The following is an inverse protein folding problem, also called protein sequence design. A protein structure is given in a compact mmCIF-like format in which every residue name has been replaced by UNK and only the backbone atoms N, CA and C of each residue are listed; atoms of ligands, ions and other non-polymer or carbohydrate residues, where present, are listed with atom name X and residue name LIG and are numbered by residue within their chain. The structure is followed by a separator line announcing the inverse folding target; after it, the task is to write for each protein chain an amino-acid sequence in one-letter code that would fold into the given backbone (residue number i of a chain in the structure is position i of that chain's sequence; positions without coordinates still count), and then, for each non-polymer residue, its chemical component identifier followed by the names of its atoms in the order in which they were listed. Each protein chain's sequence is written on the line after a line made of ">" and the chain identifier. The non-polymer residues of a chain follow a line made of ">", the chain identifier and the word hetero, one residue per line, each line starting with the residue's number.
data_IF_723754562911
#
_entry.id   IF_723754562911
#
_cell.length_a   1.000
_cell.length_b   1.000
_cell.length_c   1.000
_cell.angle_alpha   90.00
_cell.angle_beta   90.00
_cell.angle_gamma   90.00
#
_symmetry.space_group_name_H-M   'P 1'
#
loop_
_entity.id
_entity.type
_entity.pdbx_description
1 polymer ?
#
# COMPACT_ATOMS: atom_id res chain seq x y z
N UNK A 1 0.23 -0.57 28.98
CA UNK A 1 -0.74 -1.53 28.61
C UNK A 1 -0.42 -2.00 27.29
N UNK A 2 0.49 -2.42 26.60
CA UNK A 2 0.42 -2.67 24.64
C UNK A 2 -0.49 -3.65 24.55
N UNK A 3 -0.98 -3.49 23.72
CA UNK A 3 -1.83 -5.00 23.10
C UNK A 3 -1.12 -4.96 22.15
N UNK A 4 -0.49 -6.37 22.13
CA UNK A 4 0.53 -7.23 21.26
C UNK A 4 -0.95 -7.65 20.30
N UNK A 5 -1.10 -6.44 19.52
CA UNK A 5 -2.19 -6.75 18.17
C UNK A 5 -0.93 -7.74 17.28
N UNK A 6 -1.51 -8.78 17.50
CA UNK A 6 -0.80 -9.23 16.19
C UNK A 6 -0.85 -9.00 14.99
N UNK A 7 0.29 -8.37 14.42
CA UNK A 7 -0.34 -8.31 12.96
C UNK A 7 -0.26 -9.17 11.64
N UNK A 8 -2.03 -8.80 11.77
CA UNK A 8 -2.79 -10.31 10.84
C UNK A 8 -1.81 -10.59 9.12
N UNK A 9 -1.12 -9.33 9.13
CA UNK A 9 -0.97 -9.42 7.62
C UNK A 9 0.60 -10.38 7.97
N UNK A 10 1.49 -10.19 9.29
CA UNK A 10 2.65 -11.42 9.38
C UNK A 10 2.46 -12.45 9.47
N UNK A 11 1.05 -12.98 10.14
CA UNK A 11 0.53 -14.42 10.24
C UNK A 11 -0.21 -14.57 9.19
N UNK A 12 -0.21 -14.13 8.05
CA UNK A 12 -1.03 -14.35 6.79
C UNK A 12 0.27 -14.46 5.63
N UNK A 13 1.49 -14.11 6.03
CA UNK A 13 2.36 -13.93 5.24
C UNK A 13 2.02 -12.80 3.86
N UNK A 14 1.53 -12.05 3.97
CA UNK A 14 1.31 -11.36 3.41
C UNK A 14 2.23 -9.78 3.38
N UNK A 15 2.97 -9.70 4.60
CA UNK A 15 4.30 -8.92 5.25
C UNK A 15 4.95 -8.26 3.63
N UNK A 16 5.55 -9.37 2.47
CA UNK A 16 6.24 -9.26 1.99
C UNK A 16 5.25 -8.19 1.01
N UNK A 17 4.00 -8.57 0.53
CA UNK A 17 3.63 -6.93 -0.56
C UNK A 17 3.55 -5.56 0.23
N UNK A 18 3.65 -5.55 1.71
CA UNK A 18 3.48 -4.65 2.46
C UNK A 18 5.30 -4.16 1.60
N UNK A 19 5.84 -4.48 2.04
CA UNK A 19 7.37 -4.73 1.70
C UNK A 19 8.00 -4.06 0.46
N UNK A 20 7.03 -4.52 -0.64
CA UNK A 20 7.05 -3.74 -2.24
C UNK A 20 6.81 -2.91 -2.59
N UNK A 21 5.66 -2.56 -1.84
CA UNK A 21 5.26 -0.95 -1.83
C UNK A 21 5.37 -0.09 -0.84
N UNK A 22 6.05 -0.50 -0.09
CA UNK A 22 7.02 0.58 0.92
C UNK A 22 8.27 0.99 -0.09
N UNK A 23 8.43 0.14 -0.74
CA UNK A 23 10.26 0.07 -1.52
C UNK A 23 9.82 0.70 -3.29
N UNK A 24 8.50 0.64 -3.58
CA UNK A 24 8.09 1.17 -4.78
C UNK A 24 7.31 2.18 -4.29
N UNK A 25 7.14 3.07 -3.50
CA UNK A 25 7.16 4.36 -2.81
C UNK A 25 8.26 5.11 -2.47
N UNK A 26 9.02 4.47 -2.08
CA UNK A 26 10.50 5.03 -1.72
C UNK A 26 11.23 5.24 -3.21
N UNK A 27 10.84 4.17 -3.90
CA UNK A 27 11.55 4.58 -5.27
C UNK A 27 11.20 5.52 -6.34
N UNK A 28 9.72 6.05 -5.81
CA UNK A 28 9.10 7.10 -7.13
C UNK A 28 9.36 8.16 -6.22
N UNK A 29 9.14 8.31 -5.00
CA UNK A 29 10.16 9.67 -3.80
C UNK A 29 11.65 9.51 -4.30
N UNK A 30 12.18 8.83 -4.53
CA UNK A 30 13.63 9.14 -5.04
C UNK A 30 13.59 9.83 -6.27
N UNK A 31 12.59 9.78 -7.16
CA UNK A 31 12.84 9.96 -9.01
C UNK A 31 12.21 10.98 -8.61
N UNK A 32 10.90 11.62 -8.17
CA UNK A 32 10.40 12.98 -7.29
C UNK A 32 11.82 14.05 -7.42
N UNK A 33 12.75 13.06 -5.88
CA UNK A 33 13.63 14.32 -5.50
C UNK A 33 14.55 14.11 -6.26
N UNK A 34 15.15 13.49 -7.10
CA UNK A 34 16.18 13.44 -8.22
C UNK A 34 15.71 14.68 -9.44
N UNK A 35 14.52 14.34 -9.76
CA UNK A 35 13.90 15.31 -10.60
C UNK A 35 13.92 16.96 -9.93
N UNK A 36 13.43 16.72 -8.58
CA UNK A 36 13.51 18.39 -8.33
C UNK A 36 14.85 18.93 -7.80
N UNK A 37 16.04 18.03 -8.12
CA UNK A 37 17.48 18.23 -8.06
C UNK A 37 18.02 18.76 -9.81
N UNK A 38 17.49 17.53 -10.60
CA UNK A 38 17.61 18.14 -12.22
C UNK A 38 16.93 19.51 -12.46
N UNK A 39 16.31 19.87 -12.09
CA UNK A 39 15.21 21.55 -12.42
C UNK A 39 16.28 22.47 -12.11
N UNK A 40 16.63 22.11 -10.76
CA UNK A 40 17.54 22.91 -10.05
C UNK A 40 19.25 23.22 -10.96
N UNK A 41 19.33 22.33 -11.51
CA UNK A 41 20.74 22.07 -12.32
C UNK A 41 21.06 22.13 -13.51
N UNK A 42 19.58 22.44 -14.17
CA UNK A 42 19.72 22.28 -15.68
C UNK A 42 18.30 22.38 -16.79
N UNK A 43 17.85 21.61 -15.89
CA UNK A 43 16.21 21.32 -16.32
C UNK A 43 16.09 19.82 -17.65
N UNK A 44 17.01 19.41 -18.03
CA UNK A 44 17.07 18.41 -18.92
C UNK A 44 16.29 17.19 -18.44
N UNK A 45 16.34 16.65 -17.20
CA UNK A 45 15.75 15.49 -16.97
C UNK A 45 14.63 15.29 -16.36
N UNK A 46 13.53 16.96 -15.68
CA UNK A 46 12.94 17.02 -14.77
C UNK A 46 11.58 16.32 -15.28
N UNK A 47 11.42 16.30 -16.69
CA UNK A 47 10.21 16.12 -16.80
C UNK A 47 9.90 14.23 -17.52
N UNK A 48 11.27 14.01 -17.25
CA UNK A 48 11.31 12.55 -17.55
C UNK A 48 11.59 11.16 -16.43
N UNK A 49 12.18 12.31 -15.34
CA UNK A 49 11.93 11.55 -13.79
C UNK A 49 10.75 12.09 -13.18
N UNK A 50 10.20 13.03 -13.58
CA UNK A 50 8.83 13.69 -12.45
C UNK A 50 7.70 12.82 -13.20
N UNK A 51 7.68 12.28 -14.86
CA UNK A 51 6.47 10.96 -15.22
C UNK A 51 6.87 10.51 -14.83
N UNK A 52 7.85 9.33 -14.78
CA UNK A 52 8.66 8.21 -14.14
C UNK A 52 8.18 8.54 -12.52
N UNK A 53 8.49 8.98 -11.79
CA UNK A 53 8.03 9.00 -10.48
C UNK A 53 6.53 9.38 -9.98
N UNK A 54 5.67 9.45 -11.04
CA UNK A 54 4.21 9.85 -10.70
C UNK A 54 4.03 8.27 -11.69
N UNK A 55 4.08 7.80 -12.80
CA UNK A 55 3.69 6.76 -13.28
C UNK A 55 3.82 5.34 -12.16
N UNK A 56 5.10 5.27 -11.53
CA UNK A 56 5.67 4.29 -10.57
C UNK A 56 4.70 4.42 -8.85
N UNK A 57 4.70 5.80 -8.78
CA UNK A 57 3.93 5.75 -7.64
C UNK A 57 2.02 5.41 -8.15
N UNK A 58 1.47 5.78 -9.18
CA UNK A 58 0.57 5.54 -9.45
C UNK A 58 0.37 3.32 -9.72
N UNK A 59 1.46 3.12 -10.14
CA UNK A 59 1.32 2.24 -10.39
C UNK A 59 1.45 1.37 -8.97
N UNK A 60 2.19 1.55 -8.00
CA UNK A 60 1.97 0.83 -6.94
C UNK A 60 1.35 0.47 -6.13
N UNK A 61 0.30 1.95 -5.90
CA UNK A 61 -0.07 2.11 -5.60
C UNK A 61 -1.65 1.51 -6.26
N UNK A 62 -2.09 0.92 -7.05
CA UNK A 62 -2.64 0.04 -8.12
C UNK A 62 -2.33 -0.81 -7.68
N UNK A 63 -1.26 -1.76 -7.53
CA UNK A 63 -0.99 -2.59 -7.22
C UNK A 63 -0.97 -3.30 -5.70
N UNK A 64 -0.61 -2.17 -5.07
CA UNK A 64 -1.01 -2.59 -3.47
C UNK A 64 -2.42 -2.62 -3.38
N UNK A 65 -3.20 -1.81 -3.82
CA UNK A 65 -4.93 -1.47 -3.16
C UNK A 65 -5.11 -3.41 -4.09
N UNK A 66 -4.23 -3.49 -5.29
CA UNK A 66 -5.15 -5.04 -6.00
C UNK A 66 -4.42 -6.47 -5.31
N UNK A 67 -3.70 -6.42 -4.53
CA UNK A 67 -2.87 -7.21 -4.15
C UNK A 67 -2.92 -8.01 -2.97
N UNK A 68 -3.42 -7.06 -1.92
CA UNK A 68 -4.10 -7.71 -0.60
C UNK A 68 -5.16 -7.80 -0.96
N UNK A 69 -5.19 -9.08 -0.55
CA UNK A 69 -6.86 -10.14 -0.65
C UNK A 69 -7.02 -10.95 0.60
N UNK A 70 -8.16 -10.97 0.98
CA UNK A 70 -8.66 -12.27 1.92
C UNK A 70 -7.67 -13.80 1.91
N UNK A 71 -7.51 -14.14 2.77
CA UNK A 71 -7.03 -15.13 2.41
C UNK A 71 -8.94 -16.77 2.68
N UNK A 72 -9.33 -16.04 2.81
CA UNK A 72 -10.40 -16.86 3.12
C UNK A 72 -11.40 -16.87 2.06
N UNK A 73 -11.38 -15.62 1.30
CA UNK A 73 -12.51 -15.68 0.21
C UNK A 73 -11.49 -14.97 -1.24
N UNK A 74 -10.36 -14.30 -1.16
CA UNK A 74 -9.57 -13.97 -2.18
C UNK A 74 -10.10 -12.53 -2.31
N UNK A 75 -11.19 -12.02 -1.55
CA UNK A 75 -11.37 -10.48 -2.09
C UNK A 75 -10.94 -8.95 -1.99
N UNK A 76 -11.05 -8.03 -2.81
CA UNK A 76 -9.97 -7.10 -2.84
C UNK A 76 -10.33 -6.14 -1.39
N UNK A 77 -9.40 -6.62 -0.49
CA UNK A 77 -9.98 -6.01 1.10
C UNK A 77 -9.68 -4.72 0.56
N UNK A 78 -8.70 -4.04 0.35
CA UNK A 78 -8.25 -2.74 0.29
C UNK A 78 -9.03 -1.50 -0.56
N UNK A 79 -9.38 -2.58 -1.55
CA UNK A 79 -10.71 -2.05 -2.32
C UNK A 79 -12.08 -1.39 -2.09
N UNK A 80 -12.13 -2.34 -0.95
CA UNK A 80 -13.54 -2.63 -0.12
C UNK A 80 -13.78 -1.43 0.58
N UNK A 81 -12.25 -1.45 0.88
CA UNK A 81 -12.39 -0.19 2.24
C UNK A 81 -12.31 1.28 1.79
N UNK A 82 -11.46 1.07 0.70
CA UNK A 82 -10.97 2.41 0.04
C UNK A 82 -12.72 3.21 0.03
N UNK A 83 -13.57 2.27 -0.87
CA UNK A 83 -15.25 2.66 -1.21
C UNK A 83 -15.93 2.70 -0.05
N UNK A 84 -15.97 2.24 0.71
CA UNK A 84 -16.69 2.27 1.89
C UNK A 84 -15.85 3.42 3.55
N UNK A 85 -14.66 3.24 3.48
CA UNK A 85 -14.18 4.22 4.17
C UNK A 85 -13.81 5.58 4.06
N UNK A 86 -13.38 6.63 4.92
CA UNK A 86 -12.95 7.60 4.59
C UNK A 86 -11.18 8.02 4.30
N UNK A 87 -10.78 8.45 3.77
CA UNK A 87 -9.42 8.62 3.16
C UNK A 87 -8.35 8.91 3.89
N UNK A 88 -8.99 9.11 4.84
CA UNK A 88 -8.01 9.90 5.97
C UNK A 88 -7.36 8.54 6.99
N UNK A 89 -8.89 7.27 7.26
CA UNK A 89 -8.63 6.66 8.62
C UNK A 89 -8.56 4.98 7.51
N UNK A 90 -8.52 4.85 6.45
CA UNK A 90 -9.07 3.36 5.49
C UNK A 90 -7.30 2.58 5.99
N UNK A 91 -6.19 3.58 5.92
CA UNK A 91 -4.72 2.56 6.05
C UNK A 91 -4.88 1.95 7.39
N UNK A 92 -4.98 2.76 8.43
CA UNK A 92 -4.96 2.48 9.85
C UNK A 92 -6.21 1.72 10.11
N UNK A 93 -7.50 1.71 10.00
CA UNK A 93 -8.34 0.95 10.05
C UNK A 93 -8.23 -0.58 9.46
N UNK A 94 -7.31 -0.46 8.26
CA UNK A 94 -6.99 -1.65 7.18
C UNK A 94 -6.05 -2.32 8.25
N UNK A 95 -4.61 -1.59 9.10
CA UNK A 95 -3.99 -2.39 9.78
C UNK A 95 -4.63 -3.11 11.27
N UNK A 96 -5.45 -2.11 11.62
CA UNK A 96 -6.37 -2.71 13.00
C UNK A 96 -7.64 -3.70 12.35
N UNK A 97 -7.73 -4.09 11.41
CA UNK A 97 -9.22 -5.13 10.66
C UNK A 97 -8.72 -6.36 11.32
N UNK A 98 -9.48 -6.79 12.18
CA UNK A 98 -9.43 -8.25 12.59
C UNK A 98 -10.06 -9.05 11.86
N UNK A 99 -11.10 -8.92 11.00
CA UNK A 99 -12.32 -9.18 10.38
C UNK A 99 -12.58 -9.10 8.64
N UNK A 100 -12.48 -9.87 8.04
CA UNK A 100 -12.81 -9.26 6.63
C UNK A 100 -14.41 -9.02 6.16
N UNK A 101 -14.61 -7.48 6.10
CA UNK A 101 -15.71 -7.06 5.76
C UNK A 101 -17.09 -7.87 4.58
N UNK A 102 -16.33 -8.48 3.88
CA UNK A 102 -16.85 -8.90 3.06
C UNK A 102 -17.43 -10.47 3.26
N UNK A 103 -16.49 -11.70 3.94
CA UNK A 103 -17.11 -12.73 4.40
C UNK A 103 -17.07 -13.14 5.91
N UNK A 104 -16.82 -11.93 7.00
CA UNK A 104 -16.58 -11.95 8.25
C UNK A 104 -15.80 -13.36 8.85
N UNK A 105 -15.08 -13.32 7.65
CA UNK A 105 -13.88 -14.84 8.00
C UNK A 105 -12.34 -13.54 8.99
N UNK A 106 -12.52 -14.32 9.91
CA UNK A 106 -10.70 -13.49 10.80
C UNK A 106 -9.61 -13.64 10.15
N UNK A 107 -9.48 -12.51 10.29
CA UNK A 107 -8.00 -12.17 8.88
C UNK A 107 -6.62 -12.99 10.14
N UNK A 108 -6.60 -12.91 11.38
CA UNK A 108 -5.81 -13.83 12.58
C UNK A 108 -5.84 -14.87 12.29
N UNK A 109 -6.51 -15.96 11.91
CA UNK A 109 -6.59 -17.46 11.64
C UNK A 109 -6.69 -17.62 10.28
N UNK A 110 -5.63 -18.38 9.51
CA UNK A 110 -4.89 -19.26 8.81
C UNK A 110 -5.25 -20.33 9.23
N UNK A 111 -6.04 -21.19 8.90
CA UNK A 111 -6.46 -22.86 8.84
C UNK A 111 -5.30 -23.36 8.18
#
# INVERSE_FOLDING_TARGET
>A
MSTNQSNWIVETGQAWKLYVAVAGFTGALLCFTLGIFSLVTGGERFLALVSCGLFLGCATFLWFTAVLRCPHCANKLVWTMVSTRPHSSWVVDLAALESCPACGGRLDRVA
#
